data_IF_971798157274
#
_entry.id   IF_971798157274
#
_cell.length_a   1.000
_cell.length_b   1.000
_cell.length_c   1.000
_cell.angle_alpha   90.00
_cell.angle_beta   90.00
_cell.angle_gamma   90.00
#
_symmetry.space_group_name_H-M   'P 1'
#
loop_
_entity.id
_entity.type
_entity.pdbx_description
1 polymer ?
#
# COMPACT_ATOMS: atom_id res chain seq x y z
N UNK A 1 44.28 -23.39 48.40
CA UNK A 1 44.01 -22.01 47.65
C UNK A 1 43.82 -22.34 45.98
N UNK A 2 42.53 -22.61 46.04
CA UNK A 2 41.77 -22.70 44.81
C UNK A 2 41.32 -21.85 44.25
N UNK A 3 41.91 -21.20 42.89
CA UNK A 3 41.34 -19.90 42.28
C UNK A 3 40.27 -20.21 41.31
N UNK A 4 38.79 -20.05 41.82
CA UNK A 4 37.53 -19.75 40.88
C UNK A 4 37.86 -19.05 39.56
N UNK A 5 38.13 -19.20 38.46
CA UNK A 5 37.95 -18.55 37.15
C UNK A 5 36.33 -18.56 36.61
N UNK A 6 36.14 -16.96 36.98
CA UNK A 6 34.71 -16.88 36.49
C UNK A 6 34.72 -16.61 35.04
N UNK A 7 34.61 -17.40 34.17
CA UNK A 7 33.94 -16.80 32.84
C UNK A 7 33.36 -16.01 32.30
N UNK A 8 33.23 -14.47 31.95
CA UNK A 8 32.46 -13.77 32.05
C UNK A 8 31.52 -13.72 29.98
N UNK A 9 31.38 -14.53 30.09
CA UNK A 9 30.13 -14.48 28.24
C UNK A 9 29.71 -13.74 28.14
N UNK A 10 29.79 -12.41 27.26
CA UNK A 10 29.46 -11.43 26.90
C UNK A 10 28.38 -11.71 25.52
N UNK A 11 26.96 -11.81 26.08
CA UNK A 11 26.26 -12.00 24.64
C UNK A 11 26.29 -10.59 24.12
N UNK A 12 26.56 -10.82 22.64
CA UNK A 12 26.50 -9.95 22.00
C UNK A 12 24.82 -10.17 20.72
N UNK A 13 24.16 -9.57 21.23
CA UNK A 13 22.79 -8.99 20.72
C UNK A 13 23.22 -8.33 19.61
N UNK A 14 23.19 -9.13 18.27
CA UNK A 14 23.34 -8.24 16.97
C UNK A 14 21.62 -7.37 17.01
N UNK A 15 21.32 -6.39 17.28
CA UNK A 15 20.18 -5.84 16.38
C UNK A 15 20.46 -5.99 15.08
N UNK A 16 19.43 -6.77 14.47
CA UNK A 16 19.31 -6.49 13.06
C UNK A 16 18.38 -5.44 12.51
N UNK A 17 19.18 -4.59 11.82
CA UNK A 17 18.11 -3.39 11.48
C UNK A 17 17.43 -4.13 10.42
N UNK A 18 16.07 -4.13 10.30
CA UNK A 18 15.34 -4.19 9.19
C UNK A 18 16.14 -3.13 7.92
N UNK A 19 16.23 -3.75 6.78
CA UNK A 19 17.19 -3.39 6.09
C UNK A 19 15.65 -2.68 5.28
N UNK A 20 15.21 -1.60 5.35
CA UNK A 20 14.62 -1.01 4.51
C UNK A 20 15.72 -0.88 2.88
N UNK A 21 14.40 -1.55 2.07
CA UNK A 21 14.84 -1.77 0.54
C UNK A 21 14.94 -0.72 -0.03
N UNK A 22 15.51 -0.68 -1.41
CA UNK A 22 15.82 0.87 -1.82
C UNK A 22 14.78 0.89 -2.81
N UNK A 23 13.98 2.32 -3.14
CA UNK A 23 12.50 2.56 -3.58
C UNK A 23 13.04 2.16 -5.09
N UNK A 24 11.72 1.97 -5.85
CA UNK A 24 11.54 1.18 -6.79
C UNK A 24 10.98 2.47 -7.86
N UNK A 25 11.91 3.04 -9.21
CA UNK A 25 10.98 3.89 -9.73
C UNK A 25 11.39 3.08 -11.41
N UNK A 26 9.79 3.33 -11.30
CA UNK A 26 8.99 2.82 -12.85
C UNK A 26 8.19 3.86 -13.54
N UNK A 27 8.41 3.80 -14.78
CA UNK A 27 7.31 5.18 -15.50
C UNK A 27 7.67 6.55 -14.89
N UNK A 28 8.26 6.76 -14.24
CA UNK A 28 7.96 8.66 -13.58
C UNK A 28 7.67 8.21 -11.87
N UNK A 29 6.95 7.14 -11.65
CA UNK A 29 6.65 7.34 -10.64
C UNK A 29 7.71 6.73 -9.35
N UNK A 30 7.92 6.91 -7.94
CA UNK A 30 8.62 5.97 -7.12
C UNK A 30 8.08 5.44 -5.96
N UNK A 31 7.67 4.14 -6.02
CA UNK A 31 7.10 3.64 -4.64
C UNK A 31 8.34 3.14 -4.00
N UNK A 32 8.00 3.18 -2.76
CA UNK A 32 9.21 3.15 -1.11
C UNK A 32 8.75 1.87 -0.04
N UNK A 33 8.52 1.58 0.44
CA UNK A 33 8.68 0.96 1.68
C UNK A 33 9.17 1.71 3.23
N UNK A 34 9.91 3.00 2.94
CA UNK A 34 10.72 3.66 3.73
C UNK A 34 9.80 3.42 5.42
N UNK A 35 8.73 3.67 5.10
CA UNK A 35 8.11 3.69 6.64
C UNK A 35 7.41 2.31 7.08
N UNK A 36 7.99 1.09 6.94
CA UNK A 36 8.31 -0.11 7.20
C UNK A 36 6.63 -0.71 7.40
N UNK A 37 6.66 -2.09 8.26
CA UNK A 37 6.10 -3.25 8.15
C UNK A 37 5.26 -3.88 7.31
N UNK A 38 5.91 -3.61 6.00
CA UNK A 38 5.82 -3.92 4.70
C UNK A 38 7.52 -4.60 4.08
N UNK A 39 7.60 -5.51 3.01
CA UNK A 39 8.71 -5.26 2.35
C UNK A 39 8.15 -5.06 0.60
N UNK A 40 8.27 -4.24 -0.07
CA UNK A 40 8.13 -4.06 -1.29
C UNK A 40 9.29 -4.88 -2.16
N UNK A 41 8.73 -5.73 -3.24
CA UNK A 41 8.90 -6.66 -3.59
C UNK A 41 9.56 -6.90 -5.38
N UNK A 42 8.21 -5.67 -5.74
CA UNK A 42 8.66 -5.22 -6.95
C UNK A 42 7.46 -3.98 -7.48
N UNK A 43 7.71 -3.40 -8.30
CA UNK A 43 6.80 -3.03 -9.40
C UNK A 43 7.48 -2.92 -10.70
N UNK A 44 6.41 -3.31 -11.53
CA UNK A 44 6.04 -3.13 -12.75
C UNK A 44 4.75 -2.71 -13.54
N UNK A 45 4.97 -2.45 -15.15
CA UNK A 45 4.04 -1.98 -15.38
C UNK A 45 3.55 -0.48 -15.99
N UNK A 46 2.63 0.57 -16.60
CA UNK A 46 2.89 1.61 -17.45
C UNK A 46 2.10 2.56 -16.37
N UNK A 47 0.77 2.06 -15.34
CA UNK A 47 -0.04 2.83 -14.57
C UNK A 47 -1.57 2.69 -15.84
N UNK A 48 -1.50 2.22 -16.96
CA UNK A 48 -2.99 2.20 -17.63
C UNK A 48 -3.54 1.81 -17.53
N UNK A 49 -4.68 1.57 -17.79
CA UNK A 49 -5.90 0.50 -17.76
C UNK A 49 -5.62 -1.33 -18.15
N UNK A 50 -5.02 -0.92 -19.76
CA UNK A 50 -4.52 -2.38 -19.81
C UNK A 50 -2.69 -2.45 -19.44
N UNK A 51 -2.37 -1.63 -18.83
CA UNK A 51 -0.85 -2.17 -18.03
C UNK A 51 -0.90 -1.75 -16.71
N UNK A 52 -1.62 -2.04 -16.04
CA UNK A 52 -1.47 -1.01 -14.51
C UNK A 52 -0.06 -0.92 -14.13
N UNK A 53 0.13 -0.56 -12.57
CA UNK A 53 1.17 -0.92 -11.61
C UNK A 53 1.02 -1.75 -11.13
N UNK A 54 1.81 -3.12 -11.44
CA UNK A 54 1.77 -4.20 -10.88
C UNK A 54 2.56 -4.29 -8.94
N UNK A 55 1.84 -3.84 -8.19
CA UNK A 55 2.85 -3.40 -7.16
C UNK A 55 3.03 -4.53 -6.06
N UNK A 56 3.95 -5.60 -5.83
CA UNK A 56 4.45 -7.21 -5.14
C UNK A 56 4.66 -6.38 -4.14
N UNK A 57 4.13 -6.78 -3.13
CA UNK A 57 4.60 -6.95 -1.56
C UNK A 57 4.32 -7.75 -0.63
N UNK A 58 4.94 -7.70 0.41
CA UNK A 58 4.91 -8.80 1.82
C UNK A 58 4.61 -8.31 2.99
N UNK A 59 3.90 -7.90 3.65
CA UNK A 59 3.05 -7.69 4.80
C UNK A 59 3.34 -8.43 6.42
N UNK A 60 4.41 -7.34 6.72
CA UNK A 60 5.73 -8.84 7.97
C UNK A 60 5.14 -7.65 9.17
N UNK A 61 4.60 -6.85 9.17
CA UNK A 61 4.31 -6.05 10.92
C UNK A 61 2.68 -6.25 10.89
N UNK A 62 2.83 -5.64 12.36
CA UNK A 62 1.74 -5.34 13.01
C UNK A 62 0.87 -4.36 12.84
N UNK A 63 1.54 -3.28 12.49
CA UNK A 63 1.04 -2.19 11.77
C UNK A 63 0.37 -1.93 10.78
N UNK A 64 -0.06 -0.94 10.36
CA UNK A 64 -0.47 -0.30 8.96
C UNK A 64 0.52 -0.22 8.07
N UNK A 65 0.96 -0.81 7.35
CA UNK A 65 1.42 -0.56 6.18
C UNK A 65 1.35 0.59 5.13
N UNK A 66 2.92 1.33 4.76
CA UNK A 66 2.51 2.56 4.13
C UNK A 66 3.35 2.37 2.86
N UNK A 67 2.67 2.67 2.19
CA UNK A 67 3.38 2.64 0.66
C UNK A 67 3.55 4.28 0.34
N UNK A 68 4.67 4.64 0.35
CA UNK A 68 5.25 5.61 -0.36
C UNK A 68 4.98 6.05 -1.67
N UNK A 69 4.49 6.87 -2.22
CA UNK A 69 4.32 7.37 -3.94
C UNK A 69 4.66 8.68 -4.13
N UNK A 70 6.14 8.75 -4.64
CA UNK A 70 6.62 10.02 -5.22
C UNK A 70 6.62 10.49 -6.45
N UNK A 71 6.91 11.62 -6.94
CA UNK A 71 7.06 12.40 -8.36
C UNK A 71 5.21 12.23 -9.15
N UNK A 72 4.12 12.07 -7.87
CA UNK A 72 2.68 12.19 -8.69
C UNK A 72 2.56 13.82 -8.64
N UNK A 73 2.77 14.21 -10.28
CA UNK A 73 2.58 15.61 -10.42
C UNK A 73 1.74 15.97 -11.87
N UNK A 74 1.40 16.86 -11.77
CA UNK A 74 0.78 17.43 -13.49
C UNK A 74 1.30 16.92 -14.35
N UNK A 75 3.03 16.97 -14.27
CA UNK A 75 3.87 16.42 -15.75
C UNK A 75 3.59 15.17 -15.97
N UNK A 76 3.50 14.12 -14.71
CA UNK A 76 3.49 12.51 -15.22
C UNK A 76 1.79 12.50 -15.57
N UNK A 77 0.74 13.17 -15.52
CA UNK A 77 -0.61 13.34 -16.42
C UNK A 77 -1.74 12.42 -16.16
N UNK A 78 -2.50 12.06 -16.69
CA UNK A 78 -4.05 10.91 -16.31
C UNK A 78 -3.51 9.96 -17.80
N UNK A 79 -3.16 8.95 -17.06
CA UNK A 79 -3.37 7.15 -18.11
C UNK A 79 -4.12 6.53 -17.87
N UNK A 80 -5.41 6.91 -17.51
CA UNK A 80 -6.60 6.11 -17.64
C UNK A 80 -7.77 6.63 -17.93
N UNK A 81 -7.55 7.94 -18.58
CA UNK A 81 -8.51 8.65 -19.24
C UNK A 81 -10.06 9.34 -18.53
N UNK A 82 -9.78 9.61 -16.85
CA UNK A 82 -10.68 10.29 -15.74
C UNK A 82 -10.63 11.31 -16.08
N UNK A 83 -11.21 12.35 -15.84
CA UNK A 83 -11.26 13.93 -15.82
C UNK A 83 -10.11 14.82 -14.66
N UNK A 84 -9.40 13.94 -14.06
CA UNK A 84 -8.55 14.38 -13.36
C UNK A 84 -7.33 14.93 -13.68
N UNK A 85 -6.47 15.54 -13.44
CA UNK A 85 -5.34 15.95 -13.76
C UNK A 85 -4.32 15.52 -14.13
N UNK A 86 -4.12 14.15 -12.80
CA UNK A 86 -2.77 13.10 -12.89
C UNK A 86 -3.77 11.84 -12.43
N UNK A 87 -3.54 10.52 -12.75
CA UNK A 87 -4.36 9.54 -12.99
C UNK A 87 -3.68 8.31 -13.23
N UNK A 88 -3.49 7.32 -12.86
CA UNK A 88 -3.09 5.62 -13.25
C UNK A 88 -3.79 4.49 -12.61
N UNK A 89 -3.66 3.36 -13.09
CA UNK A 89 -4.01 1.90 -12.68
C UNK A 89 -3.36 1.21 -11.73
N UNK A 90 -3.63 1.06 -10.67
CA UNK A 90 -2.80 0.22 -10.07
C UNK A 90 -3.94 -1.84 -9.67
N UNK A 91 -2.47 -2.57 -9.46
CA UNK A 91 -2.78 -3.28 -9.50
C UNK A 91 -1.89 -3.88 -8.17
N UNK A 92 -2.62 -3.93 -6.81
CA UNK A 92 -1.60 -4.44 -5.38
C UNK A 92 -1.93 -6.07 -5.70
N UNK A 93 -0.48 -6.55 -5.43
CA UNK A 93 -0.58 -8.00 -5.08
C UNK A 93 -0.06 -8.72 -3.50
N UNK A 94 -0.45 -8.52 -2.76
CA UNK A 94 -0.38 -8.39 -1.07
C UNK A 94 -0.15 -10.02 -0.72
N UNK A 95 1.02 -10.11 -0.10
CA UNK A 95 1.10 -11.59 0.83
C UNK A 95 1.38 -11.36 2.18
N UNK A 96 0.26 -12.36 2.73
CA UNK A 96 0.37 -12.22 4.27
C UNK A 96 1.59 -13.26 4.71
N UNK A 97 2.32 -12.28 5.46
CA UNK A 97 3.51 -12.94 6.13
C UNK A 97 3.75 -12.38 7.61
N UNK A 98 2.23 -12.25 8.09
CA UNK A 98 2.19 -12.37 9.74
C UNK A 98 1.65 -13.43 9.72
N UNK A 99 1.73 -13.61 11.28
CA UNK A 99 1.06 -14.78 11.93
C UNK A 99 -0.27 -15.43 12.13
N UNK A 100 -1.35 -14.08 11.44
CA UNK A 100 -2.95 -13.88 11.89
C UNK A 100 -3.54 -13.94 10.52
N UNK A 101 -4.84 -14.75 10.48
CA UNK A 101 -5.26 -14.49 9.29
C UNK A 101 -6.07 -13.34 9.02
N UNK A 102 -6.33 -12.77 8.17
CA UNK A 102 -6.97 -11.63 7.63
C UNK A 102 -8.34 -11.45 7.20
N UNK A 103 -9.15 -11.12 7.88
CA UNK A 103 -11.05 -11.16 6.82
C UNK A 103 -11.43 -10.14 6.16
N UNK A 104 -10.57 -9.55 5.84
CA UNK A 104 -10.72 -8.07 5.34
C UNK A 104 -9.62 -7.15 4.92
N UNK A 105 -9.19 -6.51 3.83
CA UNK A 105 -8.31 -5.32 3.22
C UNK A 105 -9.14 -3.96 3.12
N UNK A 106 -8.35 -3.16 3.82
CA UNK A 106 -8.44 -1.39 3.43
C UNK A 106 -7.18 -1.24 2.81
N UNK A 107 -7.60 -0.12 1.93
CA UNK A 107 -6.87 0.77 1.66
C UNK A 107 -7.18 1.98 1.82
N UNK A 108 -6.14 3.58 1.98
CA UNK A 108 -6.72 4.77 2.14
C UNK A 108 -5.78 5.35 1.49
N UNK A 109 -6.17 6.64 0.69
CA UNK A 109 -5.23 7.70 0.33
C UNK A 109 -5.20 9.07 1.20
N UNK A 110 -3.81 9.58 1.48
CA UNK A 110 -3.32 10.52 2.21
C UNK A 110 -2.57 11.24 1.42
N UNK A 111 -2.54 12.52 1.28
CA UNK A 111 -1.46 13.44 1.14
C UNK A 111 -0.83 13.93 1.79
N UNK A 112 -1.03 14.08 3.19
CA UNK A 112 -0.52 14.33 4.30
C UNK A 112 -0.46 13.00 5.47
N UNK A 113 0.65 12.59 5.89
CA UNK A 113 0.48 10.94 6.63
C UNK A 113 -0.27 10.76 7.76
N UNK A 114 -0.66 11.76 8.44
CA UNK A 114 -1.42 11.69 9.41
C UNK A 114 -2.69 12.47 9.32
N UNK A 115 -3.13 12.73 8.22
CA UNK A 115 -4.57 13.18 8.06
C UNK A 115 -5.40 12.32 6.83
N UNK A 116 -6.25 11.67 6.84
CA UNK A 116 -6.94 11.14 5.55
C UNK A 116 -6.99 12.49 4.25
N UNK A 117 -6.94 11.88 3.40
CA UNK A 117 -7.59 13.11 2.00
C UNK A 117 -8.92 12.68 2.03
N UNK A 118 -9.70 13.68 1.83
CA UNK A 118 -11.02 14.26 1.75
C UNK A 118 -11.27 15.18 0.55
N UNK A 119 -12.63 15.25 0.06
CA UNK A 119 -12.83 15.50 -1.27
C UNK A 119 -11.82 16.91 -1.97
N UNK A 120 -11.77 17.61 -0.61
CA UNK A 120 -11.40 19.14 -1.49
C UNK A 120 -9.83 19.16 -1.32
N UNK A 121 -8.54 17.97 -1.47
CA UNK A 121 -7.74 17.91 -1.94
C UNK A 121 -7.20 17.30 -2.96
N UNK A 122 -8.42 16.64 -3.38
CA UNK A 122 -8.66 16.45 -5.32
C UNK A 122 -8.02 14.79 -5.22
N UNK A 123 -7.32 14.26 -4.25
CA UNK A 123 -6.63 13.16 -4.35
C UNK A 123 -7.80 12.01 -3.81
N UNK A 124 -7.92 10.72 -4.67
CA UNK A 124 -9.36 10.35 -4.59
C UNK A 124 -8.97 9.05 -5.53
N UNK A 125 -9.38 7.94 -5.17
CA UNK A 125 -9.66 6.73 -5.92
C UNK A 125 -10.27 6.72 -7.02
N UNK A 126 -10.63 8.07 -7.75
CA UNK A 126 -11.37 8.44 -9.26
C UNK A 126 -12.65 8.18 -8.66
N UNK A 127 -13.27 9.47 -7.66
CA UNK A 127 -13.89 9.79 -7.29
C UNK A 127 -14.92 10.63 -8.36
N UNK A 128 -16.29 10.12 -8.45
CA UNK A 128 -17.21 10.90 -9.41
C UNK A 128 -17.12 9.77 -10.86
N UNK A 129 -16.56 8.83 -10.84
CA UNK A 129 -15.67 8.53 -11.72
C UNK A 129 -16.15 6.89 -12.51
N UNK A 130 -17.36 6.70 -13.45
CA UNK A 130 -17.72 5.47 -13.52
C UNK A 130 -17.18 4.27 -13.66
N UNK A 131 -15.77 4.86 -14.78
CA UNK A 131 -14.91 4.45 -15.28
C UNK A 131 -14.02 3.57 -13.72
N UNK A 132 -13.89 4.08 -12.91
CA UNK A 132 -12.94 3.86 -11.63
C UNK A 132 -13.69 3.05 -10.79
N UNK A 133 -14.74 3.07 -10.28
CA UNK A 133 -15.89 2.22 -10.11
C UNK A 133 -15.97 0.59 -10.66
N UNK A 134 -16.19 0.59 -11.86
CA UNK A 134 -16.15 -0.87 -12.85
C UNK A 134 -14.56 -1.22 -12.49
N UNK A 135 -13.58 -0.45 -12.44
CA UNK A 135 -11.89 -0.80 -12.21
C UNK A 135 -11.93 -1.27 -10.86
N UNK A 136 -12.53 -1.64 -10.08
CA UNK A 136 -12.08 -2.09 -8.81
C UNK A 136 -12.77 -3.36 -8.53
N UNK A 137 -11.38 -4.57 -8.74
CA UNK A 137 -11.56 -5.78 -8.95
C UNK A 137 -10.57 -5.95 -7.78
N UNK A 138 -11.13 -7.60 -7.08
CA UNK A 138 -10.34 -8.02 -5.83
C UNK A 138 -10.66 -9.65 -5.94
N UNK A 139 -9.30 -10.22 -5.65
CA UNK A 139 -9.51 -11.85 -5.04
C UNK A 139 -10.56 -11.57 -3.72
N UNK A 140 -10.75 -10.70 -3.03
CA UNK A 140 -11.79 -10.86 -2.43
C UNK A 140 -13.31 -10.57 -3.08
N UNK A 141 -14.41 -11.45 -2.63
CA UNK A 141 -15.59 -11.21 -3.44
C UNK A 141 -16.46 -9.76 -3.08
N UNK A 142 -15.93 -8.72 -1.95
CA UNK A 142 -16.71 -8.34 -1.28
C UNK A 142 -16.03 -6.70 -1.66
N UNK A 143 -16.72 -5.97 -1.95
CA UNK A 143 -15.64 -4.48 -1.75
C UNK A 143 -16.52 -2.97 -1.85
N UNK A 144 -16.02 -2.27 -1.36
CA UNK A 144 -16.93 -1.26 -0.21
C UNK A 144 -15.71 0.10 -0.58
N UNK A 145 -16.84 0.98 -1.19
CA UNK A 145 -16.43 2.44 -1.33
C UNK A 145 -16.53 3.25 0.01
N UNK A 146 -15.53 3.90 0.08
CA UNK A 146 -16.02 5.56 0.94
C UNK A 146 -15.16 6.58 0.77
N UNK A 147 -16.05 7.84 0.39
CA UNK A 147 -14.85 9.03 -0.73
C UNK A 147 -15.30 9.95 0.72
N UNK A 148 -15.95 10.08 1.71
CA UNK A 148 -16.32 10.89 2.79
C UNK A 148 -16.63 9.81 4.03
N UNK A 149 -15.64 10.13 5.50
CA UNK A 149 -14.64 11.74 5.67
C UNK A 149 -12.97 11.21 4.91
N UNK A 150 -13.28 10.40 4.56
CA UNK A 150 -12.17 9.61 3.86
C UNK A 150 -11.98 9.12 2.64
N UNK A 151 -11.12 9.04 1.54
CA UNK A 151 -11.07 8.37 0.90
C UNK A 151 -10.38 6.64 0.55
N UNK A 152 -11.25 5.82 0.45
CA UNK A 152 -10.78 4.42 1.23
C UNK A 152 -11.95 3.47 0.20
N UNK A 153 -10.96 2.25 0.12
CA UNK A 153 -11.47 1.11 -0.27
C UNK A 153 -11.81 -0.03 0.59
N UNK A 154 -12.46 -0.63 0.86
CA UNK A 154 -12.25 -1.73 1.69
C UNK A 154 -12.59 -3.13 0.91
N UNK A 155 -11.95 -4.30 1.16
CA UNK A 155 -11.91 -5.84 0.79
C UNK A 155 -12.75 -6.73 2.19
N UNK A 156 -13.05 -7.32 1.99
CA UNK A 156 -13.80 -8.54 2.74
C UNK A 156 -14.46 -9.66 1.84
N UNK A 157 -15.29 -10.98 3.18
CA UNK A 157 -16.04 -11.91 2.12
C UNK A 157 -14.80 -12.82 1.84
N UNK A 158 -13.40 -12.98 1.80
CA UNK A 158 -12.78 -14.37 2.07
C UNK A 158 -11.53 -14.33 3.10
N UNK A 159 -10.92 -15.21 3.43
CA UNK A 159 -9.99 -15.61 4.35
C UNK A 159 -8.70 -15.28 3.82
N UNK A 160 -7.71 -14.66 4.52
CA UNK A 160 -6.38 -14.81 3.70
C UNK A 160 -5.02 -15.33 5.02
N UNK A 161 -5.39 -16.52 5.04
CA UNK A 161 -4.57 -17.43 6.19
C UNK A 161 -2.45 -16.54 5.82
N UNK A 162 -1.79 -17.04 7.21
CA UNK A 162 -0.66 -16.89 6.92
C UNK A 162 0.14 -17.25 5.66
N UNK A 163 0.68 -16.47 4.78
CA UNK A 163 1.13 -17.34 3.67
C UNK A 163 0.25 -17.01 2.38
N UNK A 164 -1.03 -16.97 2.76
CA UNK A 164 -2.12 -16.28 1.46
C UNK A 164 -1.79 -14.98 0.80
N UNK A 165 -2.39 -15.08 -0.23
CA UNK A 165 -2.27 -13.83 -0.99
C UNK A 165 -3.47 -13.00 -1.30
N UNK A 166 -3.33 -12.11 -1.42
CA UNK A 166 -4.50 -10.81 -2.12
C UNK A 166 -4.47 -10.37 -3.50
N UNK A 167 -5.24 -9.76 -4.41
CA UNK A 167 -4.94 -9.18 -5.34
C UNK A 167 -6.18 -7.89 -5.32
N UNK A 168 -5.73 -6.59 -5.17
CA UNK A 168 -6.71 -5.83 -5.57
C UNK A 168 -6.49 -4.45 -6.83
N UNK A 169 -7.02 -4.76 -7.48
CA UNK A 169 -6.95 -3.40 -8.58
C UNK A 169 -8.28 -2.38 -8.55
N UNK A 170 -7.73 -1.14 -8.80
CA UNK A 170 -8.16 0.30 -8.65
C UNK A 170 -7.50 1.60 -9.49
N UNK A 171 -7.75 2.33 -9.55
CA UNK A 171 -7.62 3.43 -10.16
C UNK A 171 -7.06 4.51 -8.91
N UNK A 172 -5.88 5.22 -9.21
CA UNK A 172 -5.96 6.64 -8.26
C UNK A 172 -5.97 7.86 -8.96
N UNK A 173 -6.46 8.97 -8.53
CA UNK A 173 -6.05 10.09 -9.37
C UNK A 173 -6.22 11.00 -8.53
N UNK A 174 -5.93 12.22 -9.06
CA UNK A 174 -6.11 13.70 -8.61
C UNK A 174 -6.32 15.01 -9.23
N UNK A 175 -7.18 15.54 -8.78
CA UNK A 175 -7.40 16.70 -9.53
C UNK A 175 -5.88 18.07 -9.08
N UNK A 176 -5.13 18.50 -7.95
CA UNK A 176 -3.83 18.90 -7.98
C UNK A 176 -3.01 18.30 -7.51
N UNK A 177 -2.49 17.29 -8.12
CA UNK A 177 -1.52 16.30 -7.84
C UNK A 177 -0.26 17.05 -7.44
N UNK A 178 0.48 16.32 -6.19
CA UNK A 178 1.10 16.82 -5.23
C UNK A 178 2.49 15.61 -5.53
N UNK A 179 3.77 15.93 -5.37
CA UNK A 179 4.73 15.38 -5.37
C UNK A 179 4.79 13.68 -4.58
N UNK A 180 4.22 13.86 -3.43
CA UNK A 180 3.91 12.80 -2.82
C UNK A 180 3.05 12.63 -1.96
N UNK A 181 2.78 11.36 -2.35
CA UNK A 181 1.35 10.94 -1.19
C UNK A 181 1.58 9.45 -1.06
N UNK A 182 0.31 8.74 -0.11
CA UNK A 182 0.68 7.70 0.95
C UNK A 182 -0.64 6.66 0.35
N UNK A 183 -0.42 5.53 0.22
CA UNK A 183 -1.53 4.56 0.08
C UNK A 183 -1.57 3.83 1.97
N UNK A 184 -2.18 4.06 2.66
CA UNK A 184 -2.19 3.32 4.11
C UNK A 184 -2.99 1.99 3.72
N UNK A 185 -2.63 0.63 4.30
CA UNK A 185 -2.80 -0.36 3.86
C UNK A 185 -3.56 -1.06 5.70
N UNK A 186 -4.95 -1.59 5.51
CA UNK A 186 -5.21 -2.36 6.58
C UNK A 186 -5.47 -3.53 6.58
N UNK A 187 -4.72 -4.99 6.98
CA UNK A 187 -4.91 -6.11 7.04
C UNK A 187 -6.17 -6.20 8.45
N UNK A 188 -7.27 -6.59 7.74
CA UNK A 188 -8.65 -6.83 9.05
C UNK A 188 -8.47 -7.62 9.67
N UNK A 189 -7.75 -8.09 10.64
CA UNK A 189 -7.87 -9.55 11.49
C UNK A 189 -9.27 -9.26 12.34
N UNK A 190 -9.64 -10.89 12.85
CA UNK A 190 -10.65 -11.16 13.28
C UNK A 190 -10.94 -10.57 14.98
N UNK A 191 -12.18 -10.10 14.86
CA UNK A 191 -12.18 -9.38 16.62
C UNK A 191 -11.98 -10.70 17.37
N UNK A 192 -11.35 -10.34 18.41
CA UNK A 192 -10.55 -11.31 19.49
C UNK A 192 -11.69 -11.57 20.91
#
# INVERSE_FOLDING_TARGET
MTVLRIFLAALLMAAASAAVADPISVEGLTFSDELGNFRLVSVTGKGTLDSPFVVKEEITGPNDPILVIKNFSHDFGNRVGTQHTAAFAMEKVVVNKTTKTWQGFQVELREIINRPSTYEDGLSFGQASQLADDYVVSSMPNSQRLDEPEDSLGFGGADIPPGGQATFRFIISDMSPVYRFYLVQRPQQPLS
#
